data_IF_079723334637
#
_entry.id   IF_079723334637
#
_cell.length_a   1.000
_cell.length_b   1.000
_cell.length_c   1.000
_cell.angle_alpha   90.00
_cell.angle_beta   90.00
_cell.angle_gamma   90.00
#
_symmetry.space_group_name_H-M   'P 1'
#
loop_
_entity.id
_entity.type
_entity.pdbx_description
1 polymer ?
#
# COMPACT_ATOMS: atom_id res chain seq x y z
N UNK A 1 -14.79 22.97 -24.52
CA UNK A 1 -15.24 21.87 -24.47
C UNK A 1 -14.62 21.00 -24.01
N UNK A 2 -14.01 19.95 -25.18
CA UNK A 2 -12.95 18.88 -25.63
C UNK A 2 -11.88 18.90 -24.57
N UNK A 3 -11.35 20.53 -24.32
CA UNK A 3 -10.18 20.67 -23.66
C UNK A 3 -10.15 20.60 -21.91
N UNK A 4 -11.67 20.86 -22.10
CA UNK A 4 -11.85 20.57 -19.99
C UNK A 4 -12.26 19.31 -19.65
N UNK A 5 -12.32 18.42 -20.50
CA UNK A 5 -12.56 16.76 -20.33
C UNK A 5 -11.76 16.16 -20.53
N UNK A 6 -10.44 16.77 -21.25
CA UNK A 6 -9.42 15.97 -21.00
C UNK A 6 -8.89 16.38 -19.45
N UNK A 7 -8.69 17.64 -19.51
CA UNK A 7 -7.95 17.76 -18.23
C UNK A 7 -8.89 17.23 -16.81
N UNK A 8 -10.24 17.11 -16.79
CA UNK A 8 -10.52 16.39 -16.01
C UNK A 8 -10.47 14.74 -16.27
N UNK A 9 -10.42 14.09 -17.12
CA UNK A 9 -9.62 12.47 -17.21
C UNK A 9 -8.50 12.54 -16.35
N UNK A 10 -7.38 13.60 -16.72
CA UNK A 10 -6.07 13.64 -16.24
C UNK A 10 -6.19 13.71 -14.86
N UNK A 11 -7.04 14.12 -14.18
CA UNK A 11 -6.85 14.35 -12.57
C UNK A 11 -6.93 13.42 -12.07
N UNK A 12 -8.22 12.12 -12.43
CA UNK A 12 -9.34 11.45 -12.30
C UNK A 12 -8.42 10.48 -12.05
N UNK A 13 -7.20 10.19 -12.92
CA UNK A 13 -6.29 9.15 -13.14
C UNK A 13 -5.20 9.35 -11.84
N UNK A 14 -4.80 10.58 -11.06
CA UNK A 14 -3.74 10.61 -10.15
C UNK A 14 -4.08 10.39 -8.70
N UNK A 15 -5.73 10.18 -8.22
CA UNK A 15 -6.15 9.73 -6.91
C UNK A 15 -5.75 8.00 -6.65
N UNK A 16 -5.65 7.35 -7.87
CA UNK A 16 -5.47 5.76 -7.42
C UNK A 16 -4.28 5.12 -7.12
N UNK A 17 -3.42 5.72 -6.94
CA UNK A 17 -2.04 5.18 -6.36
C UNK A 17 -1.34 5.22 -4.97
N UNK A 18 -1.87 4.92 -3.84
CA UNK A 18 -1.88 4.67 -2.31
C UNK A 18 -1.14 3.63 -2.17
N UNK A 19 -0.49 3.22 -1.30
CA UNK A 19 -0.13 1.63 -1.14
C UNK A 19 -1.79 1.58 0.41
N UNK A 20 -2.58 0.42 -0.09
CA UNK A 20 -3.27 0.63 1.29
C UNK A 20 -2.88 0.04 2.54
N UNK A 21 -1.91 -0.93 2.79
CA UNK A 21 -1.29 -1.96 3.61
C UNK A 21 -1.52 -3.03 3.46
N UNK A 22 -2.68 -3.51 3.05
CA UNK A 22 -3.33 -4.19 2.77
C UNK A 22 -2.70 -5.75 2.93
N UNK A 23 -1.62 -5.67 2.01
CA UNK A 23 -0.79 -6.92 2.28
C UNK A 23 0.02 -7.05 3.65
N UNK A 24 -0.32 -6.28 4.60
CA UNK A 24 0.44 -6.11 5.94
C UNK A 24 -0.66 -6.49 6.86
N UNK A 25 -1.79 -6.72 6.46
CA UNK A 25 -2.85 -7.03 7.25
C UNK A 25 -2.72 -8.81 8.08
N UNK A 26 -3.12 -8.85 9.46
CA UNK A 26 -2.64 -10.23 9.75
C UNK A 26 -3.86 -11.44 9.57
N UNK A 27 -4.28 -11.52 8.47
CA UNK A 27 -5.12 -12.53 7.83
C UNK A 27 -4.67 -12.52 6.36
N UNK A 28 -3.57 -11.74 5.50
CA UNK A 28 -3.29 -11.58 4.50
C UNK A 28 -2.14 -12.57 4.45
N UNK A 29 -1.60 -14.04 3.48
CA UNK A 29 -0.84 -14.44 3.46
C UNK A 29 0.28 -14.56 2.15
N UNK A 30 0.74 -14.50 1.62
CA UNK A 30 1.54 -14.40 0.98
C UNK A 30 1.24 -16.27 0.16
N UNK A 31 1.47 -16.66 -1.12
CA UNK A 31 1.03 -17.74 -1.86
C UNK A 31 1.88 -18.62 -1.38
N UNK A 32 2.84 -18.80 -1.51
CA UNK A 32 3.86 -19.45 -0.98
C UNK A 32 3.52 -20.07 0.79
N UNK A 33 2.75 -19.45 1.43
CA UNK A 33 2.53 -19.01 2.72
C UNK A 33 0.92 -20.44 2.62
N UNK A 34 0.39 -20.49 1.67
CA UNK A 34 -0.64 -21.11 1.37
C UNK A 34 -0.34 -22.47 1.64
N UNK A 35 -1.09 -23.56 2.33
CA UNK A 35 -0.69 -25.31 2.18
C UNK A 35 0.41 -25.51 2.95
N UNK A 36 0.80 -24.41 3.82
CA UNK A 36 2.09 -24.89 4.88
C UNK A 36 1.67 -24.87 5.65
N UNK A 37 2.41 -25.56 6.62
CA UNK A 37 2.37 -25.60 8.21
C UNK A 37 3.18 -24.60 9.07
N UNK A 38 2.59 -23.73 9.90
CA UNK A 38 2.47 -22.25 10.17
C UNK A 38 2.84 -22.65 12.15
N UNK A 39 3.64 -22.56 12.82
CA UNK A 39 3.86 -22.31 14.32
C UNK A 39 2.06 -20.83 14.35
N UNK A 40 2.07 -21.91 15.34
CA UNK A 40 0.74 -20.76 15.94
C UNK A 40 0.95 -20.87 17.67
N UNK A 41 0.31 -19.75 18.49
CA UNK A 41 0.29 -19.65 20.11
C UNK A 41 -0.57 -18.68 20.27
N UNK A 42 -1.09 -19.08 21.16
CA UNK A 42 -2.35 -18.59 22.01
C UNK A 42 -1.67 -17.43 23.02
N UNK A 43 -2.44 -16.77 23.51
CA UNK A 43 -1.58 -15.19 23.30
C UNK A 43 -2.97 -14.50 23.84
N UNK A 44 -2.61 -13.54 25.56
CA UNK A 44 -3.68 -12.66 26.17
C UNK A 44 -3.27 -11.44 25.18
N UNK A 45 -4.51 -10.62 24.67
CA UNK A 45 -4.20 -8.95 24.80
C UNK A 45 -4.82 -8.79 26.17
N UNK A 46 -3.84 -8.05 26.03
CA UNK A 46 -3.76 -6.46 27.50
C UNK A 46 -4.21 -5.63 26.75
N UNK A 47 -3.27 -5.01 25.34
CA UNK A 47 -3.44 -3.26 25.52
C UNK A 47 -3.90 -3.70 23.94
N UNK A 48 -4.85 -2.50 23.52
CA UNK A 48 -5.07 -2.32 21.68
C UNK A 48 -4.60 -0.64 21.62
N UNK A 49 -3.94 -0.07 20.85
CA UNK A 49 -3.53 1.25 20.84
C UNK A 49 -3.46 1.27 19.13
N UNK A 50 -4.14 2.63 18.54
CA UNK A 50 -4.27 3.00 17.05
C UNK A 50 -2.47 3.58 16.81
N UNK A 51 -1.74 3.25 16.15
CA UNK A 51 -0.66 3.50 15.79
C UNK A 51 -0.68 3.81 14.36
N UNK A 52 0.29 4.26 13.65
CA UNK A 52 0.73 4.25 11.92
C UNK A 52 1.76 3.50 11.73
N UNK A 53 1.49 2.40 10.50
CA UNK A 53 2.30 1.86 9.85
C UNK A 53 3.42 2.60 8.97
N UNK A 54 4.96 2.58 8.77
CA UNK A 54 5.46 3.14 7.45
C UNK A 54 5.68 1.71 6.79
N UNK A 55 4.63 1.78 5.43
CA UNK A 55 4.78 1.08 4.65
C UNK A 55 5.74 1.35 3.06
N UNK A 56 6.15 0.50 2.64
CA UNK A 56 6.75 0.50 1.45
C UNK A 56 5.79 1.03 0.15
N UNK A 57 6.02 1.78 -0.76
CA UNK A 57 5.13 2.36 -2.01
C UNK A 57 6.09 2.42 -2.60
N UNK A 58 6.89 1.44 -3.17
CA UNK A 58 7.73 1.64 -4.19
C UNK A 58 7.60 1.25 -5.59
N UNK A 59 6.49 0.11 -5.45
CA UNK A 59 6.21 -0.67 -6.65
C UNK A 59 4.84 0.43 -7.01
N UNK A 60 4.19 1.09 -6.51
CA UNK A 60 3.37 2.54 -6.97
C UNK A 60 4.23 3.88 -7.39
N UNK A 61 5.32 3.70 -6.70
CA UNK A 61 5.99 4.58 -6.91
C UNK A 61 6.80 4.56 -9.07
N UNK A 62 8.00 3.02 -9.08
CA UNK A 62 7.62 2.52 -10.11
C UNK A 62 6.84 2.38 -11.02
N UNK A 63 5.64 2.23 -10.65
CA UNK A 63 4.66 1.98 -11.73
C UNK A 63 4.62 3.23 -12.09
N UNK A 64 4.15 4.48 -11.43
CA UNK A 64 4.13 6.16 -12.09
C UNK A 64 5.29 6.45 -12.70
N UNK A 65 6.50 6.38 -12.35
CA UNK A 65 7.36 6.83 -13.17
C UNK A 65 7.39 6.02 -14.44
N UNK A 66 7.25 4.56 -14.69
CA UNK A 66 6.97 4.00 -15.93
C UNK A 66 5.73 4.45 -16.99
N UNK A 67 4.50 5.03 -16.07
CA UNK A 67 3.70 5.26 -16.90
C UNK A 67 3.26 6.49 -17.53
N UNK A 68 4.18 7.30 -16.35
CA UNK A 68 4.50 9.01 -16.62
C UNK A 68 5.76 8.98 -17.63
N UNK A 69 6.30 8.03 -17.62
CA UNK A 69 7.84 8.17 -18.71
C UNK A 69 6.60 7.32 -20.28
N UNK A 70 5.96 6.57 -20.47
CA UNK A 70 5.06 6.03 -21.54
C UNK A 70 4.21 7.29 -21.84
N UNK A 71 3.53 8.06 -21.25
CA UNK A 71 2.17 8.98 -21.88
C UNK A 71 3.65 10.14 -21.77
N UNK A 72 4.19 10.64 -21.10
CA UNK A 72 5.32 12.34 -21.91
C UNK A 72 6.12 11.66 -22.96
N UNK A 73 6.57 9.87 -23.32
CA UNK A 73 7.46 10.09 -24.68
C UNK A 73 6.13 10.15 -25.53
N UNK A 74 4.60 9.35 -25.62
CA UNK A 74 3.61 9.61 -26.29
C UNK A 74 2.83 11.13 -26.89
N UNK A 75 3.18 12.00 -25.95
CA UNK A 75 2.63 13.15 -25.51
C UNK A 75 3.95 13.54 -26.20
N UNK A 76 4.85 13.83 -25.93
CA UNK A 76 5.84 14.77 -26.55
C UNK A 76 6.14 14.70 -27.88
N UNK A 77 5.92 13.18 -28.59
CA UNK A 77 5.93 12.58 -29.84
C UNK A 77 4.62 13.35 -30.70
N UNK A 78 3.84 13.52 -29.80
CA UNK A 78 2.88 14.00 -30.41
C UNK A 78 2.82 15.55 -30.85
N UNK A 79 3.19 16.05 -29.91
CA UNK A 79 3.78 18.05 -30.24
C UNK A 79 4.72 17.64 -30.34
N UNK A 80 5.66 17.15 -30.97
CA UNK A 80 6.87 17.38 -31.92
C UNK A 80 6.85 17.23 -33.48
N UNK A 81 5.86 16.11 -33.56
CA UNK A 81 5.35 15.79 -34.54
C UNK A 81 4.40 16.80 -35.67
N UNK A 82 4.44 18.15 -34.90
CA UNK A 82 3.40 19.22 -35.83
C UNK A 82 4.25 20.14 -36.63
N UNK A 83 5.84 19.48 -36.46
CA UNK A 83 6.97 20.26 -37.42
C UNK A 83 7.73 19.41 -38.26
N UNK A 84 8.25 18.52 -37.53
CA UNK A 84 9.33 17.00 -38.20
C UNK A 84 9.13 16.00 -37.72
N UNK A 85 9.56 14.80 -37.93
CA UNK A 85 9.74 13.65 -37.78
C UNK A 85 10.94 13.54 -36.52
N UNK A 86 11.68 14.35 -37.32
CA UNK A 86 13.43 14.56 -36.06
C UNK A 86 13.01 15.12 -34.82
N UNK A 87 11.96 16.35 -34.42
CA UNK A 87 10.98 16.87 -33.66
C UNK A 87 10.57 16.08 -32.41
N UNK A 88 10.10 15.29 -33.51
CA UNK A 88 8.96 13.96 -32.85
C UNK A 88 9.84 12.81 -31.84
N UNK A 89 10.68 12.82 -32.42
CA UNK A 89 11.70 11.53 -31.30
C UNK A 89 12.60 12.56 -30.33
N UNK A 90 12.76 14.04 -30.51
CA UNK A 90 13.40 14.20 -29.54
C UNK A 90 12.04 15.03 -28.58
N UNK A 91 10.86 15.65 -29.29
CA UNK A 91 10.07 15.10 -28.05
C UNK A 91 9.47 14.27 -27.44
N UNK A 92 9.60 13.00 -28.19
CA UNK A 92 9.21 11.67 -27.50
C UNK A 92 9.98 11.39 -26.02
N UNK A 93 11.34 11.62 -26.42
CA UNK A 93 12.97 11.28 -25.32
C UNK A 93 12.78 12.36 -24.60
N UNK A 94 12.48 13.73 -24.41
CA UNK A 94 12.22 14.14 -23.55
C UNK A 94 11.25 14.53 -22.91
N UNK A 95 9.81 14.27 -23.30
CA UNK A 95 8.73 14.06 -22.76
C UNK A 95 8.85 12.65 -21.90
N UNK A 96 9.06 11.72 -22.10
CA UNK A 96 9.41 10.56 -21.78
C UNK A 96 10.15 10.58 -20.39
N UNK A 97 11.53 11.00 -20.49
CA UNK A 97 12.40 11.70 -19.33
C UNK A 97 11.44 12.96 -18.23
N UNK A 98 11.09 13.28 -18.50
CA UNK A 98 10.01 14.43 -18.30
C UNK A 98 9.11 13.95 -17.46
N UNK A 99 8.27 12.94 -17.92
CA UNK A 99 7.04 12.17 -17.41
C UNK A 99 7.70 11.39 -16.30
N UNK A 100 8.60 10.36 -16.58
CA UNK A 100 9.43 9.85 -15.54
C UNK A 100 9.90 10.30 -14.27
N UNK A 101 10.80 11.58 -14.60
CA UNK A 101 10.72 12.21 -13.37
C UNK A 101 9.63 12.95 -12.46
N UNK A 102 8.46 13.13 -13.24
CA UNK A 102 7.65 13.88 -12.55
C UNK A 102 6.93 11.90 -11.61
N UNK A 103 6.73 11.33 -12.25
CA UNK A 103 6.28 10.11 -11.67
C UNK A 103 7.26 9.16 -10.69
N UNK A 104 8.90 9.98 -10.21
CA UNK A 104 9.79 9.92 -9.39
C UNK A 104 9.05 10.97 -7.80
N UNK A 105 8.10 11.54 -8.31
CA UNK A 105 8.06 12.31 -7.07
C UNK A 105 6.89 11.76 -5.87
N UNK A 106 6.60 10.23 -6.54
CA UNK A 106 5.60 9.87 -5.57
C UNK A 106 6.79 9.22 -4.38
N UNK A 107 6.29 9.23 -3.03
CA UNK A 107 7.14 8.61 -2.07
C UNK A 107 7.32 7.25 -2.07
N UNK A 108 8.44 7.10 -1.30
CA UNK A 108 9.32 5.47 -1.43
C UNK A 108 8.38 4.82 -0.51
N UNK A 109 7.81 5.87 0.95
CA UNK A 109 6.86 5.03 1.22
C UNK A 109 5.15 5.51 2.28
N UNK A 110 4.54 5.25 2.72
CA UNK A 110 3.30 6.01 2.92
C UNK A 110 3.25 5.77 4.30
N UNK A 111 2.08 6.46 5.32
CA UNK A 111 1.75 5.94 6.74
C UNK A 111 0.50 5.46 6.48
N UNK A 112 0.38 4.21 6.99
CA UNK A 112 -1.19 3.25 7.30
C UNK A 112 -1.81 3.20 8.20
N UNK A 113 -3.02 3.25 8.57
CA UNK A 113 -3.63 3.03 9.48
C UNK A 113 -3.22 1.57 9.99
N UNK A 114 -2.51 1.58 11.29
CA UNK A 114 -2.52 -0.01 12.16
C UNK A 114 -2.82 0.35 13.58
N UNK A 115 -2.74 -0.92 14.59
CA UNK A 115 -2.52 -0.96 15.80
C UNK A 115 -0.92 -1.15 16.43
N UNK A 116 -1.03 -1.09 17.86
CA UNK A 116 0.03 -1.23 18.54
C UNK A 116 -0.86 -2.87 19.82
N UNK A 117 -0.58 -3.50 19.58
CA UNK A 117 -1.05 -4.96 20.53
C UNK A 117 -0.12 -5.02 21.47
N UNK A 118 -0.43 -4.77 22.81
CA UNK A 118 0.78 -5.48 23.96
C UNK A 118 -0.44 -6.71 24.74
N UNK A 119 0.17 -7.59 24.60
CA UNK A 119 -0.02 -9.31 24.84
C UNK A 119 1.00 -9.68 25.84
N UNK A 120 0.14 -10.65 26.40
CA UNK A 120 0.85 -11.66 27.31
C UNK A 120 0.86 -13.19 26.53
N UNK A 121 2.27 -13.60 26.77
CA UNK A 121 2.57 -14.66 26.51
C UNK A 121 3.59 -15.54 27.49
N UNK A 122 3.09 -16.90 28.20
CA UNK A 122 3.79 -17.55 29.19
C UNK A 122 4.49 -16.25 30.38
N UNK A 123 3.16 -15.34 30.83
CA UNK A 123 3.70 -14.36 31.64
C UNK A 123 4.23 -13.21 31.38
N UNK A 124 5.04 -13.08 30.50
CA UNK A 124 5.86 -12.05 29.61
C UNK A 124 5.15 -11.09 28.65
N UNK A 125 5.27 -10.31 28.97
CA UNK A 125 4.76 -8.90 28.01
C UNK A 125 5.37 -8.68 26.50
N UNK A 126 4.77 -8.67 25.87
CA UNK A 126 5.26 -8.23 24.24
C UNK A 126 4.02 -7.20 23.96
N UNK A 127 4.94 -6.67 22.57
CA UNK A 127 4.16 -5.61 22.00
C UNK A 127 4.40 -5.90 20.01
N UNK A 128 3.48 -5.97 19.07
CA UNK A 128 3.42 -6.15 17.66
C UNK A 128 2.63 -5.19 17.27
N UNK A 129 3.35 -4.58 16.43
CA UNK A 129 2.26 -3.54 15.47
C UNK A 129 2.38 -4.35 14.44
N UNK A 130 0.89 -3.75 14.20
CA UNK A 130 0.43 -4.68 12.55
C UNK A 130 -0.52 -3.61 11.70
N UNK A 131 -1.10 -3.53 10.63
CA UNK A 131 -1.52 -3.08 9.97
C UNK A 131 -3.22 -3.57 10.39
N UNK A 132 -4.08 -2.82 10.64
CA UNK A 132 -5.13 -3.57 11.42
C UNK A 132 -5.95 -1.99 11.89
N UNK A 133 -7.11 -2.38 12.15
CA UNK A 133 -8.16 -1.55 13.02
C UNK A 133 -8.26 -2.18 14.87
N UNK A 134 -8.28 -1.25 15.49
CA UNK A 134 -8.47 -1.43 17.08
C UNK A 134 -9.62 -2.32 17.04
N UNK A 135 -10.96 -2.31 16.89
CA UNK A 135 -12.05 -2.45 16.43
C UNK A 135 -11.91 -4.52 16.89
N UNK A 136 -10.66 -5.01 15.64
CA UNK A 136 -10.69 -6.02 15.69
C UNK A 136 -10.18 -6.72 16.64
N UNK A 137 -9.75 -6.50 17.42
CA UNK A 137 -8.78 -6.76 18.69
C UNK A 137 -9.74 -6.41 20.31
N UNK A 138 -9.97 -7.24 21.02
CA UNK A 138 -10.90 -7.15 21.53
C UNK A 138 -9.58 -7.08 23.31
N UNK A 139 -9.81 -6.56 24.22
CA UNK A 139 -9.25 -6.57 25.35
C UNK A 139 -9.00 -7.84 26.06
N UNK A 140 -8.18 -8.52 26.68
CA UNK A 140 -8.30 -9.50 27.93
C UNK A 140 -8.82 -10.47 27.79
N UNK A 141 -9.40 -11.10 26.26
CA UNK A 141 -9.58 -12.23 25.72
C UNK A 141 -8.27 -12.59 25.02
N UNK A 142 -8.46 -14.22 24.37
CA UNK A 142 -7.44 -14.76 24.07
C UNK A 142 -7.39 -14.63 22.51
N UNK A 143 -5.81 -14.70 21.49
CA UNK A 143 -6.41 -14.34 20.39
C UNK A 143 -5.07 -15.39 19.96
N UNK A 144 -5.19 -16.32 18.64
CA UNK A 144 -4.04 -16.57 17.85
C UNK A 144 -2.98 -15.86 17.44
N UNK A 145 -1.76 -15.83 18.12
CA UNK A 145 -0.48 -15.68 17.15
C UNK A 145 0.24 -16.41 16.38
N UNK A 146 0.26 -15.90 14.64
CA UNK A 146 0.54 -17.16 13.61
C UNK A 146 2.40 -16.40 13.88
N UNK A 147 3.53 -16.93 13.81
CA UNK A 147 4.51 -17.43 12.92
C UNK A 147 4.60 -17.81 11.63
N UNK A 148 4.98 -16.78 11.00
CA UNK A 148 4.93 -16.86 9.85
C UNK A 148 6.19 -17.48 9.10
N UNK A 149 6.93 -18.22 8.16
CA UNK A 149 8.45 -18.70 7.80
C UNK A 149 9.42 -17.65 7.80
N UNK A 150 8.92 -16.45 7.57
CA UNK A 150 9.76 -15.19 7.35
C UNK A 150 10.21 -14.88 8.46
N UNK A 151 9.43 -15.61 10.01
CA UNK A 151 9.96 -14.81 11.41
C UNK A 151 9.21 -13.77 12.06
N UNK A 152 7.96 -13.48 10.96
CA UNK A 152 7.01 -12.67 11.52
C UNK A 152 5.93 -13.69 12.32
N UNK A 153 5.61 -12.14 13.68
CA UNK A 153 4.77 -12.49 14.20
C UNK A 153 3.46 -11.56 14.02
N UNK A 154 2.00 -12.24 13.58
CA UNK A 154 1.32 -11.65 13.57
C UNK A 154 -0.40 -12.25 14.13
N UNK A 155 -0.89 -11.41 15.32
CA UNK A 155 -1.97 -11.44 16.15
C UNK A 155 -3.15 -11.74 15.07
N UNK A 156 -3.80 -12.42 15.18
CA UNK A 156 -5.01 -12.41 14.71
C UNK A 156 -6.10 -11.95 15.24
N UNK A 157 -7.47 -11.81 14.48
CA UNK A 157 -7.89 -10.47 14.81
C UNK A 157 -8.93 -11.75 15.95
N UNK A 158 -9.50 -10.78 17.21
CA UNK A 158 -10.60 -12.08 18.07
C UNK A 158 -12.07 -10.98 17.95
N UNK A 159 -12.01 -10.20 17.19
CA UNK A 159 -13.60 -8.76 17.20
C UNK A 159 -13.26 -9.15 15.43
N UNK A 160 -14.60 -8.51 15.28
CA UNK A 160 -15.72 -7.72 14.22
C UNK A 160 -15.57 -6.53 14.35
N UNK A 161 -15.43 -5.47 13.59
CA UNK A 161 -15.71 -3.99 13.38
C UNK A 161 -17.25 -3.95 13.15
N UNK A 162 -18.00 -3.05 13.21
CA UNK A 162 -18.73 -2.97 13.20
C UNK A 162 -18.93 -2.50 11.67
N UNK A 163 -19.93 -2.66 10.53
CA UNK A 163 -19.80 -2.38 9.35
C UNK A 163 -20.28 -0.94 9.01
N UNK A 164 -19.43 -0.37 8.25
CA UNK A 164 -19.61 1.34 8.15
C UNK A 164 -20.93 1.70 7.45
N UNK A 165 -22.14 1.93 8.01
CA UNK A 165 -23.18 2.70 7.87
C UNK A 165 -23.19 3.06 6.47
N UNK A 166 -23.58 2.31 5.14
CA UNK A 166 -24.15 2.79 4.23
C UNK A 166 -24.69 4.30 4.20
N UNK A 167 -24.40 5.08 4.37
CA UNK A 167 -24.88 6.68 4.60
C UNK A 167 -25.60 6.58 2.81
#
# INVERSE_FOLDING_TARGET
MLKHCLALSIAAVLVGCQASGEQYQADVFDASQVNTQQEAKTVKIITVSPTKIKVSNEKNRKAAMMVGGILGAIGGAALGNQNNTDTAIVGGVAGGATGAMAGSLVEETTLVPGVLIGYSENGKIFTSAQVGRPCEFKVGEISLMVMTLSNETRVQPNASCPEPVKG
#
